data_IF_505646663420
#
_entry.id   IF_505646663420
#
_cell.length_a   1.000
_cell.length_b   1.000
_cell.length_c   1.000
_cell.angle_alpha   90.00
_cell.angle_beta   90.00
_cell.angle_gamma   90.00
#
_symmetry.space_group_name_H-M   'P 1'
#
loop_
_entity.id
_entity.type
_entity.pdbx_description
1 polymer ?
#
# COMPACT_ATOMS: atom_id res chain seq x y z
N UNK A 1 -13.48 15.58 -27.50
CA UNK A 1 -14.23 14.74 -26.46
C UNK A 1 -13.86 14.13 -24.94
N UNK A 2 -12.97 13.51 -25.00
CA UNK A 2 -12.32 12.96 -23.87
C UNK A 2 -11.83 14.13 -22.34
N UNK A 3 -11.83 15.42 -23.16
CA UNK A 3 -11.44 16.39 -22.36
C UNK A 3 -12.56 16.61 -21.73
N UNK A 4 -13.32 17.35 -22.20
CA UNK A 4 -15.08 17.63 -21.79
C UNK A 4 -14.85 16.32 -20.23
N UNK A 5 -14.78 15.21 -20.44
CA UNK A 5 -15.24 14.41 -19.53
C UNK A 5 -14.47 14.51 -18.08
N UNK A 6 -13.00 15.09 -18.60
CA UNK A 6 -12.28 15.20 -17.70
C UNK A 6 -12.35 16.71 -16.69
N UNK A 7 -12.68 17.57 -17.37
CA UNK A 7 -13.21 19.16 -16.83
C UNK A 7 -14.32 19.18 -16.25
N UNK A 8 -15.16 18.58 -16.71
CA UNK A 8 -16.80 18.62 -16.42
C UNK A 8 -17.08 17.24 -15.65
N UNK A 9 -16.41 16.20 -14.90
CA UNK A 9 -16.38 14.96 -14.04
C UNK A 9 -17.61 14.46 -14.59
N UNK A 10 -17.47 14.08 -16.18
CA UNK A 10 -18.64 13.07 -16.68
C UNK A 10 -17.73 11.74 -16.86
N UNK A 11 -17.91 10.98 -15.92
CA UNK A 11 -17.62 9.23 -15.67
C UNK A 11 -18.13 8.43 -16.84
N UNK A 12 -19.39 8.52 -17.63
CA UNK A 12 -19.65 7.64 -18.24
C UNK A 12 -19.51 8.14 -19.98
N UNK A 13 -19.23 7.42 -20.90
CA UNK A 13 -18.55 7.49 -22.71
C UNK A 13 -20.14 7.60 -22.58
N UNK A 14 -21.53 7.05 -22.38
CA UNK A 14 -22.45 7.37 -22.57
C UNK A 14 -23.22 8.57 -22.65
N UNK A 15 -22.75 8.93 -21.42
CA UNK A 15 -23.66 10.81 -20.87
C UNK A 15 -22.78 11.14 -21.86
N UNK A 16 -21.29 11.51 -21.68
CA UNK A 16 -20.83 12.17 -22.81
C UNK A 16 -21.08 12.28 -23.98
N UNK A 17 -21.25 10.96 -24.46
CA UNK A 17 -22.02 11.65 -25.98
C UNK A 17 -23.64 12.19 -26.17
N UNK A 18 -24.24 12.20 -24.86
CA UNK A 18 -25.30 13.19 -25.25
C UNK A 18 -25.03 13.88 -24.55
N UNK A 19 -24.38 14.62 -23.58
CA UNK A 19 -24.12 16.24 -23.12
C UNK A 19 -23.66 16.47 -24.81
N UNK A 20 -22.63 15.95 -24.85
CA UNK A 20 -22.09 16.28 -26.61
C UNK A 20 -22.94 16.78 -27.47
N UNK A 21 -24.25 15.79 -27.49
CA UNK A 21 -25.31 15.96 -28.52
C UNK A 21 -26.15 17.03 -27.92
N UNK A 22 -26.46 17.27 -27.00
CA UNK A 22 -27.32 18.38 -26.26
C UNK A 22 -26.60 19.56 -26.07
N UNK A 23 -24.99 20.09 -25.78
CA UNK A 23 -24.52 21.10 -25.44
C UNK A 23 -23.90 21.10 -27.10
N UNK A 24 -24.51 23.19 -27.64
CA UNK A 24 -23.50 23.42 -28.57
C UNK A 24 -22.11 23.97 -28.45
N UNK A 25 -21.33 23.82 -27.18
CA UNK A 25 -20.62 24.43 -26.55
C UNK A 25 -19.33 23.62 -26.53
N UNK A 26 -20.19 21.84 -26.25
CA UNK A 26 -19.53 20.68 -26.23
C UNK A 26 -19.60 20.05 -27.76
N UNK A 27 -20.11 20.62 -28.58
CA UNK A 27 -19.82 20.25 -30.29
C UNK A 27 -19.08 21.38 -31.10
N UNK A 28 -18.87 22.65 -30.51
CA UNK A 28 -18.34 23.56 -30.76
C UNK A 28 -16.92 22.96 -30.61
N UNK A 29 -16.35 23.03 -29.38
CA UNK A 29 -15.39 22.28 -28.77
C UNK A 29 -14.98 20.83 -29.33
N UNK A 30 -15.19 20.27 -29.31
CA UNK A 30 -15.27 18.45 -30.15
C UNK A 30 -15.14 19.06 -32.16
N UNK A 31 -15.40 20.07 -32.26
CA UNK A 31 -15.38 20.17 -33.79
C UNK A 31 -16.21 19.56 -34.66
N UNK A 32 -17.32 18.91 -34.38
CA UNK A 32 -18.60 18.21 -34.33
C UNK A 32 -19.61 19.30 -34.62
N UNK A 33 -19.88 19.67 -35.99
CA UNK A 33 -21.18 20.31 -36.66
C UNK A 33 -22.16 19.89 -36.57
N UNK A 34 -23.36 20.87 -36.58
CA UNK A 34 -24.52 20.49 -36.07
C UNK A 34 -25.50 19.57 -37.18
N UNK A 35 -25.21 19.10 -38.63
CA UNK A 35 -25.84 18.12 -39.17
C UNK A 35 -24.92 17.01 -39.27
N UNK A 36 -23.85 16.94 -38.66
CA UNK A 36 -23.15 15.42 -38.12
C UNK A 36 -23.66 15.00 -37.28
N UNK A 37 -23.83 13.54 -37.78
CA UNK A 37 -24.41 12.59 -35.75
C UNK A 37 -22.50 12.35 -34.75
N UNK A 38 -23.22 12.76 -33.76
CA UNK A 38 -21.91 12.51 -32.54
C UNK A 38 -21.82 10.96 -32.67
N UNK A 39 -20.43 10.45 -32.35
CA UNK A 39 -20.11 9.14 -32.50
C UNK A 39 -20.56 8.83 -31.30
N UNK A 40 -21.29 6.98 -32.01
CA UNK A 40 -21.27 6.27 -30.34
C UNK A 40 -20.42 6.21 -29.76
N UNK A 41 -21.01 5.71 -28.11
CA UNK A 41 -19.89 5.77 -26.97
C UNK A 41 -19.23 4.39 -27.20
N UNK A 42 -19.65 2.92 -27.81
CA UNK A 42 -18.81 2.08 -28.31
C UNK A 42 -17.25 2.62 -29.47
N UNK A 43 -17.39 3.48 -29.95
CA UNK A 43 -16.24 4.21 -30.96
C UNK A 43 -15.17 4.53 -29.72
N UNK A 44 -15.71 5.34 -28.71
CA UNK A 44 -14.33 5.53 -27.57
C UNK A 44 -13.53 4.35 -26.83
N UNK A 45 -14.63 3.51 -26.51
CA UNK A 45 -13.89 2.39 -26.02
C UNK A 45 -13.11 1.24 -26.86
N UNK A 46 -13.80 1.35 -28.12
CA UNK A 46 -13.12 0.59 -28.83
C UNK A 46 -11.57 1.41 -29.59
N UNK A 47 -10.79 2.91 -29.26
CA UNK A 47 -10.26 3.26 -30.07
C UNK A 47 -9.26 3.34 -28.29
N UNK A 48 -9.85 3.47 -27.17
CA UNK A 48 -8.96 2.76 -26.39
C UNK A 48 -8.48 1.85 -26.19
N UNK A 49 -9.62 0.68 -26.69
CA UNK A 49 -8.77 -0.58 -26.24
C UNK A 49 -7.62 -1.01 -27.48
N UNK A 50 -7.59 -0.06 -28.82
CA UNK A 50 -7.09 -0.37 -30.17
C UNK A 50 -5.84 -0.07 -29.72
N UNK A 51 -5.65 1.36 -29.02
CA UNK A 51 -4.45 1.97 -28.86
C UNK A 51 -3.51 1.21 -27.40
N UNK A 52 -4.23 0.57 -26.58
CA UNK A 52 -3.66 -0.05 -25.64
C UNK A 52 -3.00 0.61 -24.55
N UNK A 53 -2.89 -0.08 -23.41
CA UNK A 53 -1.69 0.76 -22.27
C UNK A 53 -0.94 0.99 -22.44
N UNK A 54 0.16 0.08 -23.23
CA UNK A 54 1.99 0.72 -23.56
C UNK A 54 1.67 1.62 -24.23
N UNK A 55 0.83 2.14 -24.89
CA UNK A 55 1.38 3.32 -26.21
C UNK A 55 0.48 4.50 -25.34
N UNK A 56 -0.65 4.16 -24.51
CA UNK A 56 -1.25 5.42 -23.58
C UNK A 56 0.53 6.00 -22.76
N UNK A 57 0.80 4.61 -21.73
CA UNK A 57 1.98 4.92 -20.63
C UNK A 57 3.20 5.50 -22.18
N UNK A 58 3.37 5.41 -23.14
CA UNK A 58 4.68 5.85 -23.91
C UNK A 58 4.29 6.95 -24.30
N UNK A 59 2.90 7.64 -24.57
CA UNK A 59 2.96 8.95 -24.58
C UNK A 59 2.63 9.75 -23.84
N UNK A 60 2.61 9.69 -22.50
CA UNK A 60 2.75 9.53 -20.99
C UNK A 60 3.87 10.01 -20.77
N UNK A 61 4.45 9.37 -21.03
CA UNK A 61 6.22 9.53 -20.69
C UNK A 61 6.95 10.50 -21.87
N UNK A 62 6.38 10.08 -23.17
CA UNK A 62 6.98 11.45 -23.94
C UNK A 62 6.59 12.66 -23.46
N UNK A 63 5.06 13.21 -23.39
CA UNK A 63 4.84 14.52 -23.09
C UNK A 63 5.44 14.79 -21.82
N UNK A 64 5.63 13.96 -20.73
CA UNK A 64 6.91 14.30 -19.72
C UNK A 64 8.23 14.51 -19.61
N UNK A 65 8.79 13.50 -20.54
CA UNK A 65 10.40 14.48 -20.68
C UNK A 65 10.12 15.28 -21.83
N UNK A 66 9.21 15.87 -22.53
CA UNK A 66 8.88 17.22 -23.47
C UNK A 66 9.02 18.16 -22.17
N UNK A 67 8.13 17.78 -21.46
CA UNK A 67 7.94 19.16 -20.51
C UNK A 67 9.10 19.03 -19.43
N UNK A 68 9.45 18.16 -18.89
CA UNK A 68 11.09 18.16 -18.52
C UNK A 68 12.39 19.28 -19.34
N UNK A 69 12.64 19.32 -21.09
CA UNK A 69 12.99 19.71 -21.30
C UNK A 69 12.94 21.05 -21.41
N UNK A 70 11.70 21.66 -21.38
CA UNK A 70 11.16 22.96 -21.62
C UNK A 70 11.22 23.64 -20.13
N UNK A 71 11.82 23.02 -19.31
CA UNK A 71 12.05 24.03 -17.79
C UNK A 71 10.91 23.21 -16.68
N UNK A 72 9.93 23.14 -17.47
CA UNK A 72 8.48 23.26 -17.18
C UNK A 72 8.00 22.47 -15.87
N UNK A 73 8.97 20.90 -15.60
CA UNK A 73 8.73 21.01 -14.28
C UNK A 73 10.28 20.19 -13.94
N UNK A 74 10.71 19.85 -13.14
CA UNK A 74 11.80 19.42 -11.76
C UNK A 74 12.45 18.36 -11.77
N UNK A 75 11.21 17.35 -11.34
CA UNK A 75 11.30 15.57 -11.03
C UNK A 75 12.03 15.81 -9.79
N UNK A 76 12.36 16.50 -8.90
CA UNK A 76 13.13 16.83 -8.08
C UNK A 76 12.75 15.79 -6.74
N UNK A 77 11.70 16.76 -6.69
CA UNK A 77 10.53 16.38 -4.85
C UNK A 77 9.54 16.27 -5.68
N UNK A 78 8.84 14.76 -5.19
CA UNK A 78 8.16 14.07 -5.32
C UNK A 78 7.10 14.04 -4.23
N UNK A 79 5.67 14.05 -4.49
CA UNK A 79 4.78 14.08 -3.75
C UNK A 79 4.38 12.53 -4.47
N UNK A 80 4.07 11.81 -3.09
CA UNK A 80 3.04 10.02 -3.62
C UNK A 80 2.39 10.05 -2.50
N UNK A 81 0.67 9.60 -3.21
CA UNK A 81 -0.99 9.13 -2.75
C UNK A 81 -1.13 8.05 -3.18
N UNK A 82 -1.79 7.38 -2.63
CA UNK A 82 -2.95 6.20 -3.28
C UNK A 82 -4.23 6.42 -2.73
N UNK A 83 -4.51 5.79 -3.76
CA UNK A 83 -6.60 5.86 -4.08
C UNK A 83 -7.06 4.58 -4.45
N UNK A 84 -8.31 4.44 -3.67
CA UNK A 84 -8.76 3.03 -3.93
C UNK A 84 -10.14 3.21 -5.05
N UNK A 85 -9.92 2.79 -6.28
CA UNK A 85 -10.86 2.91 -7.57
C UNK A 85 -11.54 1.59 -7.36
N UNK A 86 -12.63 1.72 -7.45
CA UNK A 86 -14.01 0.89 -7.83
C UNK A 86 -13.65 0.10 -8.77
N UNK A 87 -13.86 -1.49 -9.19
CA UNK A 87 -13.62 -2.20 -9.79
C UNK A 87 -14.52 -2.12 -10.79
N UNK A 88 -14.94 -2.41 -12.22
CA UNK A 88 -16.25 -2.32 -12.58
C UNK A 88 -16.59 -4.27 -12.88
N UNK A 89 -16.50 -4.87 -11.37
CA UNK A 89 -16.91 -6.22 -11.10
C UNK A 89 -17.96 -6.22 -9.58
N UNK A 90 -19.28 -6.98 -10.03
CA UNK A 90 -19.97 -7.56 -9.31
C UNK A 90 -19.12 -8.39 -8.03
N UNK A 91 -19.82 -8.32 -6.76
CA UNK A 91 -19.17 -8.74 -5.25
C UNK A 91 -20.39 -10.14 -5.86
N UNK A 92 -21.11 -10.46 -6.71
CA UNK A 92 -21.70 -11.45 -6.77
C UNK A 92 -21.10 -12.44 -8.32
N UNK A 93 -19.52 -11.55 -8.72
CA UNK A 93 -18.44 -12.69 -9.94
C UNK A 93 -17.86 -13.27 -8.90
N UNK A 94 -17.97 -13.03 -7.44
CA UNK A 94 -17.05 -13.92 -6.82
C UNK A 94 -17.21 -15.53 -6.68
N UNK A 95 -15.90 -16.15 -7.07
CA UNK A 95 -15.85 -17.55 -7.43
C UNK A 95 -14.68 -18.07 -6.30
N UNK A 96 -15.19 -19.40 -5.72
CA UNK A 96 -13.95 -19.77 -4.99
C UNK A 96 -12.19 -20.01 -6.42
N UNK A 97 -11.36 -19.61 -5.37
CA UNK A 97 -10.35 -19.76 -6.47
C UNK A 97 -9.92 -21.35 -6.90
N UNK A 98 -9.99 -21.96 -6.11
CA UNK A 98 -9.80 -23.66 -6.81
C UNK A 98 -10.66 -23.64 -7.67
N UNK A 99 -11.83 -22.90 -8.01
CA UNK A 99 -12.49 -23.39 -9.66
C UNK A 99 -12.10 -22.51 -11.11
N UNK A 100 -11.00 -21.30 -10.53
CA UNK A 100 -10.83 -20.26 -11.43
C UNK A 100 -9.72 -19.65 -11.48
N UNK A 101 -8.08 -20.00 -10.67
CA UNK A 101 -7.13 -19.71 -10.45
C UNK A 101 -6.50 -21.12 -11.29
N UNK A 102 -5.46 -20.55 -12.26
CA UNK A 102 -4.25 -21.54 -12.60
C UNK A 102 -3.62 -21.61 -11.34
N UNK A 103 -3.35 -21.12 -10.29
CA UNK A 103 -2.30 -21.46 -9.39
C UNK A 103 -2.85 -21.78 -8.12
N UNK A 104 -4.33 -22.69 -8.33
CA UNK A 104 -5.02 -22.99 -7.31
C UNK A 104 -4.26 -24.14 -5.86
N UNK A 105 -3.49 -24.86 -6.80
CA UNK A 105 -2.34 -25.67 -5.62
C UNK A 105 -1.44 -24.72 -5.02
N UNK A 106 -0.92 -24.01 -4.66
CA UNK A 106 -0.05 -23.23 -3.91
C UNK A 106 -1.15 -23.25 -2.81
N UNK A 107 -2.39 -22.64 -3.17
CA UNK A 107 -3.00 -21.87 -2.08
C UNK A 107 -3.84 -23.12 -0.73
N UNK A 108 -3.58 -24.38 -1.25
CA UNK A 108 -4.32 -25.75 -0.31
C UNK A 108 -3.67 -25.71 0.83
N UNK A 109 -1.99 -25.38 0.89
CA UNK A 109 -1.27 -25.09 1.85
C UNK A 109 -1.21 -23.69 2.63
N UNK A 110 -1.59 -22.97 2.33
CA UNK A 110 -2.58 -21.90 3.01
C UNK A 110 -3.81 -21.83 3.89
N UNK A 111 -4.47 -22.68 3.63
CA UNK A 111 -6.13 -23.21 4.22
C UNK A 111 -5.09 -23.37 5.25
N UNK A 112 -4.58 -24.66 5.52
CA UNK A 112 -4.11 -25.45 6.83
C UNK A 112 -3.12 -24.20 8.09
N UNK A 113 -2.95 -23.16 7.65
CA UNK A 113 -2.16 -21.98 8.54
C UNK A 113 -2.66 -20.89 9.27
N UNK A 114 -4.29 -20.66 9.15
CA UNK A 114 -5.18 -19.88 9.23
C UNK A 114 -6.48 -20.22 9.56
N UNK A 115 -6.82 -21.44 10.55
CA UNK A 115 -8.29 -22.17 11.09
C UNK A 115 -8.23 -20.93 12.89
N UNK A 116 -7.99 -19.36 12.83
CA UNK A 116 -8.78 -19.49 13.81
C UNK A 116 -9.64 -20.16 14.60
N UNK A 117 -9.39 -21.25 15.38
CA UNK A 117 -10.98 -21.57 15.70
C UNK A 117 -11.65 -20.61 16.87
N UNK A 118 -12.59 -19.55 16.50
CA UNK A 118 -12.98 -19.22 17.65
C UNK A 118 -14.68 -19.44 17.29
N UNK A 119 -15.61 -20.27 18.68
CA UNK A 119 -16.34 -20.49 18.88
C UNK A 119 -17.14 -20.98 17.63
N UNK A 120 -17.20 -21.98 17.12
CA UNK A 120 -18.53 -22.90 16.60
C UNK A 120 -19.12 -23.42 15.95
N UNK A 121 -19.20 -22.12 14.69
CA UNK A 121 -19.68 -22.25 13.92
C UNK A 121 -18.98 -21.20 12.66
N UNK A 122 -18.23 -22.12 11.41
CA UNK A 122 -17.88 -21.81 10.63
C UNK A 122 -18.96 -21.12 9.92
N UNK A 123 -18.27 -19.67 10.04
CA UNK A 123 -18.87 -18.33 8.55
C UNK A 123 -17.37 -18.57 8.29
N UNK A 124 -17.98 -18.67 6.45
CA UNK A 124 -16.95 -18.87 5.64
C UNK A 124 -16.80 -17.57 5.23
N UNK A 125 -16.03 -17.28 5.84
CA UNK A 125 -15.92 -15.33 5.36
C UNK A 125 -15.19 -15.33 3.68
N UNK A 126 -16.01 -14.91 2.91
CA UNK A 126 -15.63 -15.05 1.78
C UNK A 126 -14.03 -13.78 1.88
N UNK A 127 -13.43 -14.09 1.00
CA UNK A 127 -11.74 -13.61 1.41
C UNK A 127 -10.64 -13.14 0.33
N UNK A 128 -9.65 -12.10 0.10
CA UNK A 128 -9.24 -12.51 -1.24
C UNK A 128 -8.13 -13.45 -1.41
N UNK A 129 -8.22 -14.34 -0.42
CA UNK A 129 -7.62 -15.51 -0.45
C UNK A 129 -7.99 -17.15 -0.50
N UNK A 130 -9.56 -16.74 -0.72
CA UNK A 130 -10.35 -17.74 -1.14
C UNK A 130 -11.14 -17.83 -2.29
N UNK A 131 -11.23 -16.40 -2.29
CA UNK A 131 -12.46 -15.95 -3.68
C UNK A 131 -11.36 -15.00 -4.21
N UNK A 132 -12.34 -15.07 -5.96
CA UNK A 132 -11.54 -14.39 -6.62
C UNK A 132 -12.64 -13.89 -7.50
N UNK A 133 -12.44 -12.58 -8.45
CA UNK A 133 -13.64 -12.18 -9.57
C UNK A 133 -13.66 -13.01 -10.76
N UNK A 134 -14.80 -13.26 -11.08
CA UNK A 134 -14.47 -14.80 -12.46
C UNK A 134 -14.59 -13.43 -13.71
N UNK A 135 -15.20 -12.01 -13.09
CA UNK A 135 -15.41 -11.05 -14.47
C UNK A 135 -13.58 -10.05 -14.35
N UNK A 136 -13.42 -10.05 -13.52
CA UNK A 136 -12.45 -9.34 -13.05
C UNK A 136 -10.92 -9.84 -11.93
N UNK A 137 -10.30 -10.98 -12.16
CA UNK A 137 -9.53 -11.55 -11.68
C UNK A 137 -8.48 -10.83 -10.72
N UNK A 138 -8.01 -9.72 -11.01
CA UNK A 138 -7.03 -8.68 -10.53
C UNK A 138 -7.74 -7.76 -10.02
N UNK A 139 -9.24 -7.44 -9.81
CA UNK A 139 -9.72 -6.90 -8.80
C UNK A 139 -9.96 -7.24 -7.16
N UNK A 140 -9.64 -6.73 -6.04
CA UNK A 140 -9.46 -7.45 -5.04
C UNK A 140 -10.70 -6.84 -3.71
N UNK A 141 -11.06 -7.63 -3.06
CA UNK A 141 -12.29 -7.04 -2.29
C UNK A 141 -11.31 -6.16 -0.94
N UNK A 142 -11.87 -4.99 -0.93
CA UNK A 142 -11.70 -4.04 0.19
C UNK A 142 -12.63 -3.15 1.07
N UNK A 143 -12.24 -3.87 2.18
CA UNK A 143 -13.82 -3.25 3.13
C UNK A 143 -12.56 -1.69 4.26
N UNK A 144 -12.44 -0.95 4.02
CA UNK A 144 -12.49 -0.35 4.50
C UNK A 144 -13.88 0.61 5.28
N UNK A 145 -13.39 1.01 6.90
CA UNK A 145 -14.64 1.29 7.81
C UNK A 145 -15.13 2.91 7.37
N UNK A 146 -16.66 3.03 7.28
CA UNK A 146 -17.18 4.19 6.49
C UNK A 146 -17.41 4.25 4.83
N UNK A 147 -17.01 3.03 4.06
CA UNK A 147 -17.09 3.12 2.90
C UNK A 147 -17.61 1.78 2.34
N UNK A 148 -18.60 1.45 1.47
CA UNK A 148 -18.98 0.18 1.10
C UNK A 148 -17.86 -0.60 0.26
N UNK A 149 -17.81 -1.54 1.09
CA UNK A 149 -17.15 -2.54 0.47
C UNK A 149 -17.32 -2.93 -1.15
N UNK A 150 -16.13 -3.60 -1.81
CA UNK A 150 -16.57 -4.06 -3.45
C UNK A 150 -15.25 -4.41 -3.39
N UNK A 151 -14.91 -4.86 -5.00
CA UNK A 151 -14.19 -4.96 -5.91
C UNK A 151 -13.66 -3.63 -5.84
N UNK A 152 -11.76 -3.61 -5.94
CA UNK A 152 -11.34 -2.38 -6.14
C UNK A 152 -9.87 -3.04 -6.41
N UNK A 153 -9.34 -1.36 -7.62
CA UNK A 153 -7.64 -1.91 -7.30
C UNK A 153 -7.36 -0.45 -6.36
N UNK A 154 -5.99 -0.81 -6.56
CA UNK A 154 -5.46 0.89 -6.03
C UNK A 154 -4.38 1.63 -6.52
N UNK A 155 -4.37 2.35 -7.20
CA UNK A 155 -3.92 3.17 -7.75
C UNK A 155 -2.95 4.26 -7.30
N UNK A 156 -1.55 4.22 -7.00
CA UNK A 156 -0.62 5.03 -6.50
C UNK A 156 -0.15 5.70 -7.88
N UNK A 157 -0.31 7.35 -7.03
CA UNK A 157 0.21 8.66 -8.27
C UNK A 157 1.19 9.36 -7.21
N UNK A 158 2.07 9.41 -8.42
CA UNK A 158 3.21 10.10 -8.05
C UNK A 158 2.73 11.97 -8.41
N UNK A 159 3.35 13.19 -8.19
CA UNK A 159 3.66 13.80 -8.45
C UNK A 159 4.84 15.19 -8.15
N UNK A 160 4.96 16.18 -8.97
CA UNK A 160 6.24 17.18 -8.97
C UNK A 160 5.32 18.23 -7.94
N UNK A 161 6.17 18.42 -6.83
CA UNK A 161 5.38 19.28 -5.78
C UNK A 161 5.14 20.80 -6.12
N UNK A 162 6.35 21.23 -6.64
CA UNK A 162 6.09 22.64 -7.60
C UNK A 162 4.90 22.83 -8.84
N UNK A 163 4.80 21.87 -9.66
CA UNK A 163 4.28 21.88 -10.79
C UNK A 163 2.65 21.71 -10.33
N UNK A 164 2.63 20.50 -9.50
CA UNK A 164 1.58 19.53 -9.08
C UNK A 164 1.25 18.56 -10.58
N UNK A 165 2.19 18.14 -11.61
CA UNK A 165 2.47 17.35 -12.46
C UNK A 165 2.15 16.01 -12.39
N UNK A 166 1.55 15.45 -12.33
CA UNK A 166 1.36 13.86 -12.18
C UNK A 166 2.44 12.99 -13.00
N UNK A 167 3.58 12.58 -12.49
CA UNK A 167 4.88 12.04 -13.24
C UNK A 167 4.50 10.37 -13.21
N UNK A 168 3.86 10.16 -12.01
CA UNK A 168 3.26 8.56 -12.10
C UNK A 168 2.01 8.30 -11.80
N UNK A 169 1.63 7.11 -12.68
CA UNK A 169 0.12 6.40 -12.07
C UNK A 169 0.34 4.85 -11.96
N UNK A 170 0.72 4.30 -11.33
CA UNK A 170 0.62 2.96 -11.11
C UNK A 170 -0.33 2.51 -10.58
N UNK A 171 -1.16 0.96 -10.78
CA UNK A 171 -2.42 0.10 -10.45
C UNK A 171 -1.84 -0.81 -10.21
N UNK A 172 -2.61 -1.48 -8.77
CA UNK A 172 -1.81 -2.70 -7.98
C UNK A 172 -3.65 -3.20 -7.64
N UNK A 173 -3.35 -4.52 -7.27
CA UNK A 173 -4.88 -4.89 -6.46
C UNK A 173 -5.36 -3.91 -5.43
N UNK A 174 -6.52 -3.98 -5.46
CA UNK A 174 -6.78 -3.09 -4.06
C UNK A 174 -6.49 -3.29 -2.58
N UNK A 175 -5.90 -4.99 -2.65
CA UNK A 175 -5.48 -5.54 -1.30
C UNK A 175 -3.85 -4.82 -0.83
N UNK A 176 -3.04 -4.66 -2.05
CA UNK A 176 -2.02 -4.32 -2.29
C UNK A 176 -1.47 -3.40 -1.28
N UNK A 177 -0.53 -3.52 -0.32
CA UNK A 177 0.12 -2.41 0.93
C UNK A 177 0.86 -1.40 -0.29
N UNK A 178 1.29 -0.15 0.53
CA UNK A 178 1.67 1.09 -0.29
C UNK A 178 3.03 1.12 -0.47
N UNK A 179 3.58 0.78 1.30
CA UNK A 179 4.72 0.82 2.02
C UNK A 179 5.78 -0.04 0.81
N UNK A 180 5.75 -1.21 0.46
CA UNK A 180 6.94 -1.93 -0.58
C UNK A 180 6.77 -1.25 -1.52
N UNK A 181 5.67 -0.52 -2.36
CA UNK A 181 5.57 0.10 -3.60
C UNK A 181 6.18 1.24 -3.70
N UNK A 182 6.20 1.88 -3.32
CA UNK A 182 6.79 3.34 -2.94
C UNK A 182 8.33 2.95 -3.61
N UNK A 183 9.02 2.20 -3.32
CA UNK A 183 10.47 2.61 -3.25
C UNK A 183 10.56 1.80 -4.80
N UNK A 184 10.22 1.18 -5.44
CA UNK A 184 10.02 0.43 -6.59
C UNK A 184 9.90 1.71 -7.66
N UNK A 185 8.30 2.17 -7.33
CA UNK A 185 8.00 3.58 -7.92
C UNK A 185 9.28 4.95 -8.27
N UNK A 186 9.45 5.09 -6.67
CA UNK A 186 10.84 6.23 -7.28
C UNK A 186 11.92 5.40 -8.21
N UNK A 187 12.49 3.97 -8.08
CA UNK A 187 13.60 3.53 -9.14
C UNK A 187 12.62 3.74 -10.20
N UNK A 188 11.41 3.51 -10.76
CA UNK A 188 11.43 3.59 -11.82
C UNK A 188 11.31 4.96 -12.50
N UNK A 189 10.91 6.20 -11.57
CA UNK A 189 11.10 7.78 -12.33
C UNK A 189 12.58 8.04 -12.00
N UNK A 190 13.14 7.36 -11.47
CA UNK A 190 14.73 7.45 -11.29
C UNK A 190 15.53 7.08 -13.00
N UNK A 191 14.93 5.66 -12.97
CA UNK A 191 16.16 4.57 -14.07
C UNK A 191 15.15 4.83 -15.37
N UNK A 192 14.18 5.00 -15.39
CA UNK A 192 12.85 4.81 -16.45
C UNK A 192 13.04 6.05 -17.11
N UNK A 193 12.29 6.92 -16.07
CA UNK A 193 12.10 8.51 -16.39
C UNK A 193 13.02 9.43 -16.78
N UNK A 194 14.60 8.83 -15.65
CA UNK A 194 15.97 9.77 -15.97
C UNK A 194 15.55 10.80 -14.56
N UNK A 195 14.60 10.66 -14.04
CA UNK A 195 14.31 11.96 -12.94
C UNK A 195 15.59 11.95 -11.86
N UNK A 196 16.00 13.14 -11.39
CA UNK A 196 16.90 13.32 -10.56
C UNK A 196 16.08 13.64 -8.98
N UNK A 197 15.52 12.32 -8.73
CA UNK A 197 14.33 12.66 -7.48
C UNK A 197 15.38 13.17 -5.64
N UNK A 198 14.99 14.03 -5.11
CA UNK A 198 15.74 14.18 -4.23
C UNK A 198 15.06 14.13 -3.03
N UNK A 199 13.46 14.17 -3.15
CA UNK A 199 12.46 14.48 -1.86
C UNK A 199 12.19 13.84 -2.30
N UNK A 200 11.03 12.63 -1.45
CA UNK A 200 10.29 12.30 -1.06
C UNK A 200 8.87 12.55 -0.24
N UNK A 201 8.15 12.72 -0.81
CA UNK A 201 6.86 13.17 0.45
C UNK A 201 5.19 11.84 0.23
N UNK A 202 4.95 11.80 1.18
CA UNK A 202 4.11 10.77 1.37
C UNK A 202 3.44 10.96 2.74
N UNK A 203 1.98 10.10 2.51
CA UNK A 203 1.63 10.06 3.94
C UNK A 203 2.08 8.92 4.87
N UNK A 204 1.35 9.10 5.98
CA UNK A 204 1.98 8.04 6.81
C UNK A 204 2.01 6.33 6.73
N UNK A 205 0.99 6.16 5.77
CA UNK A 205 1.15 4.70 5.68
C UNK A 205 2.19 4.12 4.57
N UNK A 206 2.92 5.07 4.20
CA UNK A 206 3.94 4.66 3.83
C UNK A 206 5.71 4.90 4.66
N UNK A 207 5.12 5.21 5.30
CA UNK A 207 6.32 5.36 6.59
C UNK A 207 6.72 3.45 7.32
N UNK A 208 7.20 3.39 6.50
CA UNK A 208 7.91 1.73 7.12
C UNK A 208 9.25 1.59 7.24
N UNK A 209 10.07 0.90 8.17
CA UNK A 209 11.28 1.06 8.08
C UNK A 209 11.93 0.46 6.96
N UNK A 210 11.51 -0.76 5.97
CA UNK A 210 12.34 -1.18 5.02
C UNK A 210 12.29 0.04 3.82
N UNK A 211 11.18 0.68 3.38
CA UNK A 211 10.97 1.96 2.72
C UNK A 211 11.75 3.14 3.19
N UNK A 212 12.56 3.40 4.26
CA UNK A 212 13.38 4.36 4.59
C UNK A 212 14.71 3.89 4.59
N UNK A 213 15.12 2.70 5.11
CA UNK A 213 15.96 1.58 4.70
C UNK A 213 16.34 1.93 2.96
N UNK A 214 15.49 1.60 1.96
CA UNK A 214 15.23 2.21 0.88
C UNK A 214 15.92 3.13 0.15
N UNK A 215 15.38 4.33 0.59
CA UNK A 215 15.73 5.51 0.56
C UNK A 215 16.77 6.21 0.53
N UNK A 216 17.21 5.72 1.96
CA UNK A 216 18.73 5.80 2.68
C UNK A 216 19.82 5.53 1.95
N UNK A 217 19.46 4.20 1.17
CA UNK A 217 20.38 4.03 0.65
C UNK A 217 21.16 4.51 -0.71
N UNK A 218 19.74 4.95 -1.36
CA UNK A 218 19.49 5.62 -2.76
C UNK A 218 20.12 7.30 -2.36
N UNK A 219 20.64 8.34 -1.01
CA UNK A 219 20.65 9.13 -0.58
C UNK A 219 19.20 10.15 -0.86
N UNK A 220 18.23 9.65 -0.93
CA UNK A 220 16.99 10.48 -0.66
C UNK A 220 16.39 10.57 0.14
N UNK A 221 15.72 12.07 0.55
CA UNK A 221 15.65 13.03 1.79
C UNK A 221 13.95 12.28 1.78
N UNK A 222 13.54 11.75 2.56
CA UNK A 222 12.08 11.46 3.13
C UNK A 222 11.36 12.65 4.18
N UNK A 223 10.15 13.05 3.78
CA UNK A 223 9.17 13.61 4.35
C UNK A 223 7.90 12.68 4.88
N UNK A 224 8.17 11.66 5.28
CA UNK A 224 7.03 10.65 5.67
C UNK A 224 6.74 10.04 7.06
N UNK A 225 5.69 10.48 7.91
CA UNK A 225 5.26 10.35 8.72
C UNK A 225 5.32 9.02 8.96
N UNK A 226 6.29 8.46 10.22
CA UNK A 226 6.50 7.12 10.91
C UNK A 226 5.51 6.40 11.10
N UNK A 227 4.92 5.51 10.42
CA UNK A 227 3.82 4.28 10.14
C UNK A 227 3.59 3.64 11.92
N UNK A 228 3.43 4.96 12.86
CA UNK A 228 3.46 4.32 14.24
C UNK A 228 2.06 3.88 14.44
N UNK A 229 2.04 2.40 14.69
CA UNK A 229 1.45 1.93 14.82
C UNK A 229 0.85 1.59 16.59
N UNK A 230 -0.03 2.83 17.03
CA UNK A 230 0.21 2.70 18.20
C UNK A 230 0.58 1.52 18.97
N UNK A 231 1.86 1.76 19.79
CA UNK A 231 2.20 1.32 20.86
C UNK A 231 1.62 0.69 21.69
N UNK A 232 1.58 -0.78 21.32
CA UNK A 232 0.24 -1.34 21.32
C UNK A 232 -0.74 -1.15 22.97
N UNK A 233 -1.41 -0.20 23.01
CA UNK A 233 -2.32 0.19 23.82
C UNK A 233 -1.71 -0.04 25.44
N UNK A 234 -0.07 0.05 25.57
CA UNK A 234 0.74 0.14 26.69
C UNK A 234 0.85 1.67 26.60
N UNK A 235 1.31 2.04 27.78
CA UNK A 235 1.51 3.71 27.61
C UNK A 235 2.85 4.29 27.98
N UNK A 236 3.71 3.33 27.62
CA UNK A 236 4.85 2.82 27.55
C UNK A 236 5.22 2.99 26.15
N UNK A 237 6.34 4.15 25.74
CA UNK A 237 6.87 4.53 24.28
C UNK A 237 8.22 4.21 24.18
N UNK A 238 9.04 3.96 22.68
CA UNK A 238 9.80 3.28 22.66
C UNK A 238 11.38 4.23 23.20
N UNK A 239 11.18 5.54 23.42
CA UNK A 239 11.64 6.81 24.06
C UNK A 239 12.25 6.11 25.64
N UNK A 240 11.34 5.52 26.21
CA UNK A 240 11.48 4.73 27.85
C UNK A 240 12.36 4.07 27.54
N UNK A 241 13.14 3.22 26.86
CA UNK A 241 13.62 2.11 26.58
C UNK A 241 15.09 2.78 26.03
N UNK A 242 16.27 2.29 27.18
CA UNK A 242 17.49 2.95 26.34
C UNK A 242 18.48 1.70 25.50
N UNK A 243 18.96 1.85 24.08
CA UNK A 243 20.13 1.30 23.42
C UNK A 243 21.30 1.09 24.12
N UNK A 244 21.95 0.12 24.09
CA UNK A 244 23.38 0.04 24.53
C UNK A 244 23.86 -0.52 23.30
N UNK A 245 24.44 0.30 22.89
CA UNK A 245 25.17 0.09 21.49
C UNK A 245 26.42 -1.21 21.66
N UNK A 246 26.81 -0.85 22.52
CA UNK A 246 28.30 -1.79 22.58
C UNK A 246 27.37 -3.36 23.10
N UNK A 247 26.48 -3.61 23.74
CA UNK A 247 26.05 -5.33 23.78
C UNK A 247 25.01 -5.33 23.48
N UNK A 248 24.88 -4.56 22.24
CA UNK A 248 23.34 -4.56 21.05
C UNK A 248 22.18 -5.12 22.06
N UNK A 249 22.07 -4.67 23.13
CA UNK A 249 20.46 -4.68 23.99
C UNK A 249 19.59 -3.42 24.40
N UNK A 250 18.51 -4.00 24.56
CA UNK A 250 17.43 -2.72 25.22
C UNK A 250 17.52 -2.40 26.61
N UNK A 251 17.49 -1.47 27.29
CA UNK A 251 17.13 -1.43 29.04
C UNK A 251 15.89 -1.28 28.96
N UNK A 252 14.60 -1.46 29.55
CA UNK A 252 13.54 -1.00 30.39
C UNK A 252 13.89 -0.14 31.28
N UNK A 253 12.63 0.91 31.46
CA UNK A 253 12.60 1.50 32.90
C UNK A 253 12.91 0.93 34.05
N UNK A 254 12.58 -0.39 34.53
CA UNK A 254 12.87 -1.30 35.41
C UNK A 254 14.39 -1.80 35.23
N UNK A 255 15.13 -1.37 34.30
CA UNK A 255 16.67 -1.41 34.26
C UNK A 255 16.61 -3.42 33.57
N UNK A 256 15.73 -4.10 33.10
CA UNK A 256 15.99 -5.10 33.15
C UNK A 256 16.49 -5.01 31.30
N UNK A 257 16.93 -6.16 30.83
CA UNK A 257 17.92 -5.95 29.56
C UNK A 257 17.34 -6.73 28.53
N UNK A 258 16.36 -6.45 27.48
CA UNK A 258 15.98 -7.24 26.17
C UNK A 258 17.25 -7.63 25.50
N UNK A 259 17.08 -8.76 24.79
CA UNK A 259 18.50 -9.80 23.92
C UNK A 259 17.67 -9.82 22.85
N UNK A 260 18.32 -9.24 21.90
CA UNK A 260 18.21 -9.73 20.41
C UNK A 260 17.86 -11.42 20.28
N UNK A 261 16.63 -11.71 19.40
CA UNK A 261 16.40 -13.47 19.15
C UNK A 261 16.20 -13.62 18.13
N UNK A 262 15.97 -12.69 17.10
CA UNK A 262 15.27 -12.68 15.79
C UNK A 262 15.95 -11.61 14.76
N UNK A 263 16.26 -11.98 13.32
CA UNK A 263 16.72 -11.45 12.58
C UNK A 263 15.21 -11.65 11.29
N UNK A 264 15.33 -10.30 10.86
CA UNK A 264 13.93 -10.99 9.69
C UNK A 264 14.71 -9.80 8.61
N UNK A 265 14.05 -9.87 7.62
CA UNK A 265 14.34 -9.18 6.23
C UNK A 265 15.49 -8.65 5.68
N UNK A 266 15.97 -10.26 5.95
CA UNK A 266 17.59 -10.00 5.46
C UNK A 266 18.24 -9.15 6.61
N UNK A 267 17.92 -9.03 7.41
CA UNK A 267 18.39 -8.71 9.23
C UNK A 267 18.91 -7.08 8.60
N UNK A 268 17.61 -6.15 7.97
CA UNK A 268 17.39 -5.40 8.54
C UNK A 268 16.88 -4.76 9.65
N UNK A 269 15.60 -6.44 10.39
CA UNK A 269 15.08 -6.23 11.29
C UNK A 269 15.82 -6.94 12.28
N UNK A 270 15.95 -6.18 13.89
CA UNK A 270 16.32 -7.19 15.00
C UNK A 270 14.91 -7.21 15.43
N UNK A 271 14.74 -8.03 16.37
CA UNK A 271 13.52 -8.65 17.44
C UNK A 271 14.45 -8.46 18.38
N UNK A 272 13.98 -8.10 19.83
CA UNK A 272 14.83 -7.99 21.11
C UNK A 272 13.41 -8.16 22.05
N UNK A 273 13.85 -9.11 23.07
CA UNK A 273 13.13 -9.58 24.16
C UNK A 273 13.60 -9.71 25.51
N UNK A 274 12.66 -9.84 26.20
CA UNK A 274 12.78 -9.61 27.93
C UNK A 274 12.81 -11.56 27.91
N UNK A 275 14.18 -12.03 28.62
CA UNK A 275 14.59 -13.01 29.23
C UNK A 275 13.65 -13.17 30.73
N UNK A 276 13.62 -14.46 31.08
CA UNK A 276 13.59 -14.86 32.59
C UNK A 276 12.30 -14.84 32.83
N UNK A 277 11.31 -13.90 32.57
CA UNK A 277 9.71 -13.58 33.15
C UNK A 277 9.69 -12.61 33.85
N UNK A 278 10.35 -11.62 33.65
CA UNK A 278 10.87 -10.42 34.63
C UNK A 278 9.44 -9.68 34.75
N UNK A 279 9.12 -9.75 33.37
CA UNK A 279 7.84 -8.85 33.01
C UNK A 279 6.14 -9.25 34.32
N UNK A 280 6.40 -10.89 34.63
CA UNK A 280 5.26 -11.14 35.30
C UNK A 280 4.70 -10.71 36.90
N UNK A 281 5.83 -10.06 37.26
CA UNK A 281 5.77 -9.42 38.66
C UNK A 281 6.26 -8.14 38.84
N UNK A 282 6.64 -7.39 37.32
CA UNK A 282 6.68 -6.31 37.20
C UNK A 282 5.63 -5.45 37.54
N UNK A 283 6.09 -4.26 38.78
CA UNK A 283 5.17 -3.23 39.28
C UNK A 283 4.81 -2.42 37.96
N UNK A 284 5.19 -1.93 37.13
CA UNK A 284 4.81 -1.42 36.08
C UNK A 284 4.27 -2.33 34.85
N UNK A 285 3.69 -3.63 35.15
CA UNK A 285 3.11 -4.48 33.79
C UNK A 285 1.93 -3.81 33.41
N UNK A 286 1.00 -3.26 34.13
CA UNK A 286 -0.59 -2.83 33.88
C UNK A 286 0.02 -1.55 32.75
N UNK A 287 1.02 -0.73 32.84
CA UNK A 287 1.38 0.52 32.58
C UNK A 287 2.00 -0.13 30.58
N UNK A 288 2.65 -1.16 30.93
CA UNK A 288 4.10 -1.82 30.01
C UNK A 288 3.03 -2.65 28.65
N UNK A 289 2.20 -3.46 29.52
CA UNK A 289 1.72 -4.33 28.59
C UNK A 289 -0.30 -4.01 28.47
N UNK A 290 -0.54 -4.51 27.04
CA UNK A 290 -1.62 -4.23 26.92
C UNK A 290 -2.44 -5.38 27.69
N UNK A 291 -3.79 -5.15 27.43
CA UNK A 291 -4.69 -6.03 28.55
C UNK A 291 -4.77 -7.36 27.61
N UNK A 292 -4.64 -7.50 26.38
CA UNK A 292 -4.24 -8.48 25.68
C UNK A 292 -3.07 -9.50 26.29
N UNK A 293 -2.29 -9.24 26.56
CA UNK A 293 -0.84 -9.99 27.03
C UNK A 293 -0.86 -10.01 28.34
N UNK A 294 -1.33 -9.74 29.41
CA UNK A 294 -1.50 -10.51 30.61
C UNK A 294 -1.62 -11.51 31.05
N UNK A 295 -1.63 -12.59 30.17
CA UNK A 295 -1.77 -13.49 30.97
C UNK A 295 -0.51 -14.57 30.66
N UNK A 296 0.66 -14.21 30.23
CA UNK A 296 1.62 -14.71 30.62
C UNK A 296 3.26 -14.54 29.60
N UNK A 297 2.86 -13.29 29.06
CA UNK A 297 3.72 -13.00 27.77
C UNK A 297 4.89 -11.90 28.14
N UNK A 298 5.98 -12.15 27.62
CA UNK A 298 7.30 -11.10 27.94
C UNK A 298 7.34 -10.18 26.68
N UNK A 299 7.03 -9.04 26.81
CA UNK A 299 7.45 -7.94 25.87
C UNK A 299 8.97 -8.20 25.16
N UNK A 300 8.20 -7.75 23.67
CA UNK A 300 9.37 -8.03 22.34
C UNK A 300 9.42 -6.37 22.03
N UNK A 301 10.62 -6.02 21.31
CA UNK A 301 10.57 -4.77 20.72
C UNK A 301 11.27 -4.81 19.55
N UNK A 302 10.97 -4.85 18.44
CA UNK A 302 11.45 -4.74 16.72
C UNK A 302 11.65 -3.50 16.31
N UNK A 303 13.16 -3.55 15.93
CA UNK A 303 14.36 -2.56 15.48
C UNK A 303 14.78 -2.23 13.95
N UNK A 304 14.04 -1.35 13.81
CA UNK A 304 14.49 -1.45 11.98
C UNK A 304 16.26 -0.72 12.42
N UNK A 305 17.00 -2.07 11.65
CA UNK A 305 18.51 -1.38 12.08
C UNK A 305 19.22 0.05 11.70
N UNK A 306 18.16 -0.03 9.92
CA UNK A 306 19.05 1.16 9.00
C UNK A 306 18.47 2.32 9.46
N UNK A 307 17.62 2.50 10.45
CA UNK A 307 16.77 3.93 11.53
C UNK A 307 16.71 3.93 12.30
N UNK A 308 17.18 2.90 13.62
CA UNK A 308 17.50 3.17 15.01
C UNK A 308 15.87 3.42 15.05
N UNK A 309 14.48 3.12 14.25
CA UNK A 309 13.52 2.87 14.64
C UNK A 309 12.67 2.02 15.88
N UNK A 310 11.43 1.68 16.74
CA UNK A 310 11.52 0.58 17.57
C UNK A 310 10.23 0.32 17.72
N UNK A 311 9.97 -0.62 17.67
CA UNK A 311 8.37 -1.01 17.76
C UNK A 311 8.14 -2.17 18.87
N UNK A 312 6.70 -1.60 19.51
CA UNK A 312 6.60 -2.94 20.61
C UNK A 312 5.98 -3.96 19.77
N UNK A 313 5.76 -5.18 20.23
CA UNK A 313 5.41 -6.25 20.00
C UNK A 313 5.18 -7.15 20.75
N UNK A 314 3.90 -8.10 21.29
CA UNK A 314 3.52 -8.67 22.21
C UNK A 314 3.16 -10.40 21.21
N UNK A 315 4.31 -10.92 21.88
CA UNK A 315 4.48 -12.29 21.51
C UNK A 315 4.17 -13.57 22.68
N UNK A 316 3.88 -15.18 21.92
CA UNK A 316 3.78 -16.40 22.28
C UNK A 316 5.28 -16.96 22.08
N UNK A 317 5.77 -17.48 23.01
CA UNK A 317 6.80 -18.23 22.98
C UNK A 317 6.65 -19.23 21.60
N UNK A 318 7.29 -19.31 20.64
CA UNK A 318 6.88 -20.39 19.94
C UNK A 318 7.55 -21.65 20.14
N UNK A 319 6.64 -22.49 20.44
CA UNK A 319 7.16 -23.71 20.68
C UNK A 319 8.33 -24.45 19.71
N UNK A 320 9.27 -24.19 20.03
CA UNK A 320 10.44 -25.35 20.09
C UNK A 320 9.93 -26.68 19.99
N UNK A 321 9.27 -26.73 18.55
CA UNK A 321 8.98 -28.09 18.43
C UNK A 321 10.60 -28.80 18.22
N UNK A 322 10.82 -29.18 19.73
CA UNK A 322 11.78 -30.33 19.67
C UNK A 322 12.71 -31.35 18.51
N UNK A 323 13.01 -31.18 17.50
CA UNK A 323 13.41 -32.09 16.35
C UNK A 323 13.91 -33.41 17.34
N UNK A 324 13.13 -33.98 17.25
CA UNK A 324 13.50 -35.49 17.25
C UNK A 324 13.28 -35.99 15.64
#
# INVERSE_FOLDING_TARGET
MQLISYLFGIESDRQLCRDVHLNLAYRWFCRIPLYQSVPHHSSLTRIRDRMGESRYQQIFKLMLLQWQKQGRFTGKQIVVDATLVKANASMDSLVKRENADPNARVLKQYEKRYHDFQHGKRKRRVANQTHVSASDPDATMVYRKGTDGGLKYKVHYSADVKTRIITDCYTTTGSTHEGPILPDRIDYLCNEMGFDVQEVIADRGYGRGPTYSAFRQRKIRTYIPLHDARLGKGKLTPTEFRYHSETDRYQCPEGYFLYPYEKLDNGMIKRYRITGGHCRQCPRRADCLPESAKTGLGLSIEVHISMKLTRFVYGKKPELLSAR
#
